data_IF_725094813050
#
_entry.id   IF_725094813050
#
_cell.length_a   1.000
_cell.length_b   1.000
_cell.length_c   1.000
_cell.angle_alpha   90.00
_cell.angle_beta   90.00
_cell.angle_gamma   90.00
#
_symmetry.space_group_name_H-M   'P 1'
#
loop_
_entity.id
_entity.type
_entity.pdbx_description
1 polymer ?
#
# COMPACT_ATOMS: atom_id res chain seq x y z
N UNK A 1 13.84 -3.66 -8.10
CA UNK A 1 13.25 -4.07 -9.39
C UNK A 1 13.18 -3.24 -10.54
N UNK A 2 12.60 -3.64 -11.70
CA UNK A 2 12.76 -3.10 -12.83
C UNK A 2 11.23 -2.86 -13.22
N UNK A 3 10.84 -1.83 -13.89
CA UNK A 3 9.79 -1.20 -14.06
C UNK A 3 8.80 -2.24 -14.77
N UNK A 4 7.77 -2.81 -14.95
CA UNK A 4 6.69 -4.24 -15.60
C UNK A 4 6.58 -3.07 -16.58
N UNK A 5 6.09 -1.48 -16.90
CA UNK A 5 5.99 -0.95 -18.09
C UNK A 5 6.71 -0.48 -18.64
N UNK A 6 7.31 0.12 -17.93
CA UNK A 6 8.68 0.41 -19.11
C UNK A 6 10.36 0.33 -18.87
N UNK A 7 10.03 -1.03 -18.23
CA UNK A 7 11.94 -1.67 -18.18
C UNK A 7 13.26 -0.61 -17.14
N UNK A 8 12.88 0.27 -16.82
CA UNK A 8 13.55 1.21 -16.31
C UNK A 8 13.64 0.92 -14.22
N UNK A 9 14.79 1.07 -14.06
CA UNK A 9 15.12 0.72 -12.00
C UNK A 9 14.06 1.60 -11.34
N UNK A 10 13.84 0.88 -10.44
CA UNK A 10 12.86 1.55 -9.75
C UNK A 10 13.48 1.92 -8.27
N UNK A 11 13.06 2.93 -7.60
CA UNK A 11 13.39 3.26 -6.66
C UNK A 11 12.58 2.68 -5.35
N UNK A 12 13.16 1.76 -4.38
CA UNK A 12 12.73 1.12 -3.38
C UNK A 12 12.01 2.15 -2.23
N UNK A 13 11.01 1.85 -1.56
CA UNK A 13 10.24 3.20 -0.86
C UNK A 13 9.21 2.20 0.23
N UNK A 14 8.46 3.15 0.80
CA UNK A 14 7.68 2.63 1.72
C UNK A 14 6.03 3.54 1.55
N UNK A 15 5.11 2.91 1.75
CA UNK A 15 3.44 3.42 2.05
C UNK A 15 3.08 3.47 3.22
N UNK A 16 3.38 4.55 4.01
CA UNK A 16 3.17 4.64 5.33
C UNK A 16 1.50 5.19 5.43
N UNK A 17 0.61 4.58 6.10
CA UNK A 17 -0.81 4.79 6.94
C UNK A 17 -0.93 4.82 8.62
N UNK A 18 -1.68 5.70 9.08
CA UNK A 18 -1.92 4.91 10.79
C UNK A 18 -2.94 3.75 10.57
N UNK A 19 -3.75 3.67 10.17
CA UNK A 19 -4.52 2.55 9.36
C UNK A 19 -4.84 1.40 8.74
N UNK A 20 -3.79 1.41 8.02
CA UNK A 20 -3.50 0.69 7.47
C UNK A 20 -3.92 0.94 5.71
N UNK A 21 -2.78 0.24 4.76
CA UNK A 21 -3.17 0.41 3.50
C UNK A 21 -4.14 -0.85 2.88
N UNK A 22 -4.85 -0.74 2.25
CA UNK A 22 -5.77 -1.89 2.18
C UNK A 22 -6.32 -2.22 0.48
N UNK A 23 -5.90 -2.86 -0.26
CA UNK A 23 -6.60 -3.05 -1.34
C UNK A 23 -8.11 -3.89 -1.96
N UNK A 24 -8.87 -2.86 -1.57
CA UNK A 24 -10.71 -3.14 -2.00
C UNK A 24 -10.78 -2.49 -3.38
N UNK A 25 -12.32 -3.64 -3.78
CA UNK A 25 -12.38 -3.82 -5.08
C UNK A 25 -13.73 -2.60 -5.39
N UNK A 26 -13.88 -1.90 -4.49
CA UNK A 26 -14.66 -1.04 -4.49
C UNK A 26 -13.83 0.12 -3.72
N UNK A 27 -14.27 1.28 -3.27
CA UNK A 27 -13.51 2.54 -2.71
C UNK A 27 -14.72 2.94 -1.45
N UNK A 28 -14.03 2.92 -0.08
CA UNK A 28 -14.57 3.02 0.99
C UNK A 28 -14.50 4.48 2.24
N UNK A 29 -15.17 4.78 2.08
CA UNK A 29 -14.93 5.66 3.66
C UNK A 29 -14.24 5.43 4.65
N UNK A 30 -13.13 5.91 4.58
CA UNK A 30 -11.58 5.35 5.08
C UNK A 30 -12.36 5.37 7.37
N UNK A 31 -12.93 6.06 7.52
CA UNK A 31 -13.68 6.49 9.18
C UNK A 31 -14.81 5.25 9.41
N UNK A 32 -15.18 3.90 8.57
CA UNK A 32 -15.69 3.26 8.89
C UNK A 32 -15.19 1.67 8.21
N UNK A 33 -14.06 1.69 9.79
CA UNK A 33 -13.01 0.28 9.32
C UNK A 33 -14.20 -0.78 9.45
N UNK A 34 -15.61 -0.90 9.60
CA UNK A 34 -16.49 -1.78 9.97
C UNK A 34 -17.76 -1.27 9.88
N UNK A 35 -18.02 -1.60 8.11
CA UNK A 35 -19.37 -2.27 7.85
C UNK A 35 -19.30 -3.33 6.56
N UNK A 36 -20.00 -4.51 7.15
CA UNK A 36 -19.46 -5.51 6.67
C UNK A 36 -19.45 -5.91 5.12
N UNK A 37 -18.96 -6.60 4.45
CA UNK A 37 -19.09 -6.67 2.88
C UNK A 37 -17.97 -6.42 1.81
N UNK A 38 -17.26 -7.53 1.03
CA UNK A 38 -16.71 -7.45 -0.09
C UNK A 38 -15.39 -7.96 0.24
N UNK A 39 -14.48 -8.11 -0.93
CA UNK A 39 -12.92 -8.31 -0.85
C UNK A 39 -11.88 -7.58 -0.54
N UNK A 40 -10.84 -7.57 0.42
CA UNK A 40 -10.16 -6.55 0.63
C UNK A 40 -8.89 -7.25 1.19
N UNK A 41 -7.29 -6.79 0.55
CA UNK A 41 -6.27 -7.34 0.97
C UNK A 41 -5.44 -6.20 1.82
N UNK A 42 -5.44 -6.40 2.71
CA UNK A 42 -3.71 -5.66 3.62
C UNK A 42 -2.63 -5.48 3.19
N UNK A 43 -2.16 -4.61 2.60
CA UNK A 43 -1.20 -4.11 2.05
C UNK A 43 0.13 -4.12 2.33
N UNK A 44 0.00 -4.55 3.67
CA UNK A 44 1.09 -3.91 4.41
C UNK A 44 1.41 -5.41 5.83
N UNK A 45 2.89 -5.92 5.29
CA UNK A 45 3.46 -6.57 6.67
C UNK A 45 3.62 -6.51 8.01
N UNK A 46 4.32 -4.96 7.85
CA UNK A 46 5.06 -4.74 9.27
C UNK A 46 3.79 -3.83 9.75
N UNK A 47 3.40 -3.60 11.41
CA UNK A 47 2.81 -2.64 11.87
C UNK A 47 3.96 -2.39 12.57
N UNK A 48 3.93 -0.82 12.62
CA UNK A 48 5.03 -0.99 14.11
C UNK A 48 4.10 -0.78 15.28
N UNK A 49 4.33 -1.22 16.35
CA UNK A 49 3.58 -1.17 17.96
C UNK A 49 3.90 -0.22 18.42
N UNK A 50 2.80 0.21 19.38
CA UNK A 50 3.00 1.32 19.85
C UNK A 50 1.82 2.48 19.69
N UNK A 51 1.98 4.00 20.57
CA UNK A 51 0.96 4.64 20.39
C UNK A 51 1.06 5.65 18.89
N UNK A 52 1.83 5.87 18.55
CA UNK A 52 2.15 6.49 17.51
C UNK A 52 2.64 4.81 16.02
N UNK A 53 2.13 3.84 16.46
CA UNK A 53 2.13 2.98 15.81
C UNK A 53 1.59 3.08 14.26
N UNK A 54 1.82 2.70 13.30
CA UNK A 54 1.16 2.68 12.01
C UNK A 54 1.52 1.12 10.82
N UNK A 55 1.23 1.21 10.40
CA UNK A 55 1.18 0.56 8.78
C UNK A 55 2.19 0.62 8.21
N UNK A 56 3.06 0.19 7.72
CA UNK A 56 4.00 0.43 6.19
C UNK A 56 4.39 -0.94 5.57
N UNK A 57 3.90 -0.29 3.85
CA UNK A 57 3.80 -1.50 2.89
C UNK A 57 5.31 -0.82 2.37
N UNK A 58 6.55 -2.39 1.91
CA UNK A 58 7.19 -2.11 0.92
C UNK A 58 6.52 -1.56 -0.58
N UNK A 59 6.99 -0.67 -1.18
CA UNK A 59 7.03 -0.40 -2.12
C UNK A 59 7.90 0.32 -3.69
N UNK A 60 7.63 -0.06 -5.16
CA UNK A 60 8.75 0.66 -5.45
C UNK A 60 7.98 1.75 -6.72
N UNK A 61 8.62 2.77 -6.62
CA UNK A 61 8.35 4.25 -7.38
C UNK A 61 8.81 3.89 -9.01
N UNK A 62 8.35 3.91 -9.50
CA UNK A 62 9.35 4.67 -10.82
C UNK A 62 8.50 5.94 -11.42
N UNK A 63 9.52 6.89 -10.91
CA UNK A 63 8.75 8.35 -11.35
C UNK A 63 8.38 8.57 -13.01
N UNK A 64 8.88 7.90 -13.87
CA UNK A 64 8.74 8.07 -15.37
C UNK A 64 7.83 7.45 -15.75
N UNK A 65 7.10 6.60 -14.91
CA UNK A 65 5.88 6.25 -15.48
C UNK A 65 4.71 6.52 -14.44
N UNK A 66 5.40 7.28 -13.69
CA UNK A 66 4.41 7.83 -12.28
C UNK A 66 3.30 6.49 -11.74
N UNK A 67 4.21 5.50 -11.54
CA UNK A 67 3.43 4.12 -11.25
C UNK A 67 4.13 3.42 -10.05
N UNK A 68 3.38 3.45 -8.91
CA UNK A 68 3.85 2.52 -7.61
C UNK A 68 3.55 1.21 -8.26
N UNK A 69 4.62 0.30 -7.72
CA UNK A 69 4.33 -0.98 -7.57
C UNK A 69 4.67 -1.41 -6.06
N UNK A 70 3.24 -2.54 -6.12
CA UNK A 70 3.54 -3.30 -4.59
C UNK A 70 3.46 -4.44 -4.92
N UNK A 71 4.34 -5.82 -4.04
CA UNK A 71 4.06 -6.94 -3.93
C UNK A 71 3.59 -7.16 -2.50
N UNK A 72 2.31 -8.09 -2.84
CA UNK A 72 1.58 -8.44 -1.84
C UNK A 72 1.11 -9.67 -1.22
#
# INVERSE_FOLDING_TARGET
MKCPYCGEEMQLGCIQCRDGVYWSEKERVIAALNIGGGKSIKLNEKSIGGPFGGASAEAWLCEKCKKIVIEY
#
